data_IF_309204119173
#
_entry.id   IF_309204119173
#
_cell.length_a   1.000
_cell.length_b   1.000
_cell.length_c   1.000
_cell.angle_alpha   90.00
_cell.angle_beta   90.00
_cell.angle_gamma   90.00
#
_symmetry.space_group_name_H-M   'P 1'
#
loop_
_entity.id
_entity.type
_entity.pdbx_description
1 polymer ?
#
# COMPACT_ATOMS: atom_id res chain seq x y z
N UNK A 1 -4.27 31.14 15.14
CA UNK A 1 -5.43 31.66 14.03
C UNK A 1 -4.54 32.46 13.40
N UNK A 2 -3.86 33.95 13.95
CA UNK A 2 -3.88 34.84 12.83
C UNK A 2 -2.62 34.45 12.16
N UNK A 3 -1.63 33.60 12.11
CA UNK A 3 -0.89 33.17 11.28
C UNK A 3 -1.77 32.67 9.90
N UNK A 4 -2.37 31.56 10.38
CA UNK A 4 -3.42 31.31 8.89
C UNK A 4 -4.02 32.46 7.93
N UNK A 5 -4.27 33.65 8.87
CA UNK A 5 -5.27 34.36 7.93
C UNK A 5 -4.21 35.49 7.07
N UNK A 6 -2.65 35.49 7.24
CA UNK A 6 -1.70 35.78 6.69
C UNK A 6 -1.36 35.28 5.40
N UNK A 7 -0.89 35.88 4.36
CA UNK A 7 -1.03 35.22 2.98
C UNK A 7 0.34 34.67 2.51
N UNK A 8 1.13 34.55 3.38
CA UNK A 8 2.19 33.32 3.72
C UNK A 8 1.73 32.04 4.19
N UNK A 9 0.57 32.33 5.29
CA UNK A 9 0.25 31.34 5.89
C UNK A 9 -0.77 30.47 5.19
N UNK A 10 -1.91 31.15 4.55
CA UNK A 10 -2.74 30.14 3.60
C UNK A 10 -2.08 29.85 2.84
N UNK A 11 -1.23 30.64 1.88
CA UNK A 11 -0.10 30.13 0.94
C UNK A 11 0.60 28.63 1.20
N UNK A 12 1.25 28.75 2.40
CA UNK A 12 1.72 27.68 2.89
C UNK A 12 1.40 26.17 3.05
N UNK A 13 0.13 26.55 3.48
CA UNK A 13 -1.26 25.52 3.72
C UNK A 13 -1.66 25.03 2.82
N UNK A 14 -1.70 25.56 1.66
CA UNK A 14 -2.59 25.40 0.57
C UNK A 14 -0.94 24.29 -0.77
N UNK A 15 -0.05 25.04 -0.21
CA UNK A 15 1.06 24.73 -1.06
C UNK A 15 1.34 23.33 -0.28
N UNK A 16 1.21 22.64 1.08
CA UNK A 16 1.17 21.38 1.47
C UNK A 16 0.27 20.65 1.17
N UNK A 17 -1.23 21.00 0.85
CA UNK A 17 -2.44 20.39 0.76
C UNK A 17 -2.00 19.83 -1.09
N UNK A 18 -1.39 20.60 -2.29
CA UNK A 18 -1.08 20.55 -3.52
C UNK A 18 0.01 19.37 -3.44
N UNK A 19 1.10 19.40 -2.33
CA UNK A 19 1.97 18.50 -2.56
C UNK A 19 1.07 17.39 -1.66
N UNK A 20 0.86 16.97 -0.65
CA UNK A 20 0.48 15.98 -0.52
C UNK A 20 -0.63 15.50 -1.61
N UNK A 21 -1.46 15.87 -1.86
CA UNK A 21 -2.17 15.25 -2.84
C UNK A 21 -1.83 14.47 -4.09
N UNK A 22 -0.82 15.10 -4.84
CA UNK A 22 -0.14 14.74 -5.83
C UNK A 22 0.99 13.88 -5.47
N UNK A 23 1.64 13.73 -4.26
CA UNK A 23 2.52 12.51 -3.49
C UNK A 23 1.53 11.41 -3.51
N UNK A 24 0.62 11.32 -2.77
CA UNK A 24 -0.11 10.23 -2.70
C UNK A 24 -0.80 9.94 -4.05
N UNK A 25 -1.13 10.20 -5.22
CA UNK A 25 -1.36 10.00 -6.68
C UNK A 25 0.13 9.19 -7.00
N UNK A 26 0.42 9.75 -6.84
CA UNK A 26 1.94 9.16 -7.42
C UNK A 26 2.72 8.05 -6.92
N UNK A 27 2.63 8.16 -5.97
CA UNK A 27 3.65 6.95 -4.68
C UNK A 27 2.62 5.96 -3.86
N UNK A 28 1.11 5.94 -4.11
CA UNK A 28 0.10 5.56 -3.24
C UNK A 28 0.47 5.47 -1.77
N UNK A 29 0.81 6.34 -1.05
CA UNK A 29 0.98 6.29 0.47
C UNK A 29 0.06 6.01 0.95
N UNK A 30 -0.84 4.96 0.91
CA UNK A 30 -1.68 3.90 1.03
C UNK A 30 -3.18 4.82 2.18
N UNK A 31 -3.37 6.63 1.23
CA UNK A 31 -4.60 7.12 1.26
C UNK A 31 -3.49 8.49 2.78
N UNK A 32 -2.93 8.64 3.18
CA UNK A 32 -2.33 9.15 4.50
C UNK A 32 -2.06 10.66 4.40
N UNK A 33 -1.32 10.65 2.85
CA UNK A 33 -0.98 11.89 2.19
C UNK A 33 -2.57 12.65 1.73
N UNK A 34 -3.10 11.63 1.27
CA UNK A 34 -4.60 12.62 0.74
C UNK A 34 -5.19 12.75 2.02
N UNK A 35 -5.45 12.27 3.18
CA UNK A 35 -6.15 12.55 4.39
C UNK A 35 -5.63 13.88 4.81
N UNK A 36 -4.39 13.92 5.03
CA UNK A 36 -3.54 15.36 5.38
C UNK A 36 -3.67 16.28 4.45
N UNK A 37 -3.77 16.46 3.34
CA UNK A 37 -3.65 17.08 1.98
C UNK A 37 -5.05 17.76 1.95
N UNK A 38 -6.36 16.66 2.05
CA UNK A 38 -7.97 17.10 2.47
C UNK A 38 -8.11 17.57 3.87
N UNK A 39 -7.63 17.28 4.44
CA UNK A 39 -7.58 18.35 6.39
C UNK A 39 -7.11 19.65 5.89
N UNK A 40 -5.97 19.40 5.01
CA UNK A 40 -5.40 20.52 4.68
C UNK A 40 -6.38 21.51 3.67
N UNK A 41 -6.75 21.23 3.01
CA UNK A 41 -8.10 22.19 2.01
C UNK A 41 -9.19 22.57 3.44
N UNK A 42 -9.41 21.72 4.09
CA UNK A 42 -10.70 21.51 4.99
C UNK A 42 -10.68 22.92 5.94
N UNK A 43 -9.15 22.95 6.49
CA UNK A 43 -8.79 23.91 7.49
C UNK A 43 -8.22 25.55 6.56
N UNK A 44 -8.16 25.12 5.40
CA UNK A 44 -8.20 26.57 4.47
C UNK A 44 -9.37 26.73 4.54
N UNK A 45 -10.18 26.37 4.06
CA UNK A 45 -12.12 26.90 4.06
C UNK A 45 -12.27 27.41 4.86
N UNK A 46 -12.31 26.48 5.82
CA UNK A 46 -12.67 27.20 7.79
C UNK A 46 -12.21 28.29 7.75
N UNK A 47 -10.61 28.68 7.59
CA UNK A 47 -10.26 29.97 8.16
C UNK A 47 -10.79 31.11 6.45
N UNK A 48 -10.87 30.66 5.75
CA UNK A 48 -10.61 31.88 4.82
C UNK A 48 -11.73 32.19 4.49
N UNK A 49 -12.60 31.27 4.43
CA UNK A 49 -14.35 31.87 4.22
C UNK A 49 -14.65 31.96 5.85
N UNK A 50 -15.70 32.46 6.52
CA UNK A 50 -16.03 32.94 7.59
C UNK A 50 -16.77 31.97 8.28
N UNK A 51 -16.25 30.52 8.20
CA UNK A 51 -16.98 29.58 8.92
C UNK A 51 -16.55 27.94 8.07
N UNK A 52 -17.75 27.00 7.57
CA UNK A 52 -18.02 26.40 6.66
C UNK A 52 -18.78 26.54 5.40
N UNK A 53 -17.76 27.02 4.35
CA UNK A 53 -18.55 27.33 3.40
C UNK A 53 -18.95 26.18 2.54
N UNK A 54 -20.29 25.49 2.70
CA UNK A 54 -20.36 24.74 1.98
C UNK A 54 -20.37 24.20 0.27
N UNK A 55 -20.42 25.89 -0.55
CA UNK A 55 -20.23 26.01 -2.03
C UNK A 55 -18.67 26.18 -2.21
N UNK A 56 -17.69 26.49 -1.48
CA UNK A 56 -16.26 26.67 -1.88
C UNK A 56 -15.48 24.91 -1.10
N UNK A 57 -16.56 24.39 -0.32
CA UNK A 57 -16.04 23.11 -0.17
C UNK A 57 -16.52 22.28 -1.41
N UNK A 58 -17.46 22.72 -1.37
CA UNK A 58 -18.51 21.66 -2.87
C UNK A 58 -17.41 21.74 -3.83
N UNK A 59 -16.83 22.68 -4.44
CA UNK A 59 -16.02 23.09 -6.15
C UNK A 59 -14.80 22.41 -5.40
N UNK A 60 -14.08 22.53 -4.19
CA UNK A 60 -12.95 21.78 -4.16
C UNK A 60 -13.27 20.28 -4.13
N UNK A 61 -14.25 19.79 -3.44
CA UNK A 61 -14.27 18.32 -3.58
C UNK A 61 -14.80 17.98 -4.84
N UNK A 62 -15.56 18.52 -5.67
CA UNK A 62 -16.13 18.71 -7.20
C UNK A 62 -14.66 18.78 -7.99
N UNK A 63 -13.90 19.39 -7.56
CA UNK A 63 -12.55 19.82 -8.74
C UNK A 63 -11.68 18.51 -8.03
N UNK A 64 -11.51 17.87 -6.94
CA UNK A 64 -10.64 16.65 -6.89
C UNK A 64 -11.26 15.38 -7.45
N UNK A 65 -12.77 15.38 -7.38
CA UNK A 65 -13.22 14.17 -7.90
C UNK A 65 -13.16 14.12 -9.49
N UNK A 66 -13.05 15.22 -9.86
CA UNK A 66 -12.77 15.35 -11.35
C UNK A 66 -11.43 15.13 -12.12
N UNK A 67 -10.38 15.90 -10.85
CA UNK A 67 -8.75 15.10 -11.54
C UNK A 67 -8.73 13.77 -11.38
N UNK A 68 -9.27 12.92 -10.03
CA UNK A 68 -9.45 11.64 -9.85
C UNK A 68 -10.18 10.25 -10.82
N UNK A 69 -10.87 11.84 -11.27
CA UNK A 69 -11.91 10.56 -12.30
C UNK A 69 -10.68 10.67 -13.53
N UNK A 70 -10.51 11.85 -14.24
CA UNK A 70 -10.06 11.70 -15.09
C UNK A 70 -8.56 11.05 -15.70
N UNK A 71 -7.99 11.12 -14.41
CA UNK A 71 -6.78 9.65 -13.77
C UNK A 71 -7.02 8.25 -14.27
N UNK A 72 -8.11 8.17 -13.78
CA UNK A 72 -8.43 6.63 -13.60
C UNK A 72 -9.53 6.11 -15.01
N UNK A 73 -10.13 7.08 -15.19
CA UNK A 73 -11.79 6.58 -16.53
C UNK A 73 -10.55 6.75 -17.82
N UNK A 74 -10.56 8.45 -17.96
CA UNK A 74 -10.95 9.12 -19.35
C UNK A 74 -9.45 9.20 -19.77
N UNK A 75 -8.51 9.66 -19.18
CA UNK A 75 -6.90 10.02 -19.09
C UNK A 75 -6.41 10.90 -20.59
N UNK A 76 -7.48 11.90 -20.79
CA UNK A 76 -7.29 12.87 -21.93
C UNK A 76 -7.02 14.22 -21.49
N UNK A 77 -6.99 14.19 -19.93
CA UNK A 77 -6.47 15.60 -19.18
C UNK A 77 -7.49 16.49 -19.07
N UNK A 78 -8.97 16.68 -20.13
CA UNK A 78 -9.63 17.65 -20.36
C UNK A 78 -10.43 17.80 -19.49
N UNK A 79 -10.85 16.51 -18.37
CA UNK A 79 -11.47 16.77 -17.07
C UNK A 79 -11.17 16.86 -16.22
N UNK A 80 -9.40 16.27 -15.75
CA UNK A 80 -8.61 17.01 -15.29
C UNK A 80 -8.24 18.41 -15.10
N UNK A 81 -8.32 19.16 -16.69
CA UNK A 81 -8.12 20.51 -16.50
C UNK A 81 -9.15 21.23 -16.06
N UNK A 82 -10.09 20.79 -16.41
CA UNK A 82 -11.31 21.55 -15.47
C UNK A 82 -11.75 21.19 -14.10
N UNK A 83 -11.40 19.99 -13.43
CA UNK A 83 -11.34 19.94 -12.26
C UNK A 83 -10.00 21.17 -11.25
N UNK A 84 -8.61 21.17 -11.93
CA UNK A 84 -8.06 21.94 -11.48
C UNK A 84 -8.21 23.57 -11.54
N UNK A 85 -8.95 23.79 -12.58
CA UNK A 85 -9.83 25.49 -12.55
C UNK A 85 -10.27 25.80 -11.40
N UNK A 86 -11.65 24.64 -11.01
CA UNK A 86 -12.57 24.40 -10.42
C UNK A 86 -11.58 24.43 -8.70
N UNK A 87 -10.96 23.80 -8.67
CA UNK A 87 -10.19 24.06 -7.13
C UNK A 87 -9.14 25.48 -7.14
N UNK A 88 -8.78 25.90 -8.19
CA UNK A 88 -8.51 27.41 -8.29
C UNK A 88 -9.17 28.12 -8.20
N UNK A 89 -10.31 28.18 -8.67
CA UNK A 89 -11.61 29.25 -8.32
C UNK A 89 -11.85 29.10 -6.59
N UNK A 90 -11.74 27.64 -6.04
CA UNK A 90 -12.37 27.64 -4.72
C UNK A 90 -11.15 28.39 -3.88
N UNK A 91 -10.24 28.01 -4.41
CA UNK A 91 -9.25 28.29 -3.66
C UNK A 91 -8.67 30.06 -3.44
N UNK A 92 -8.32 30.54 -4.80
CA UNK A 92 -8.51 32.40 -5.07
C UNK A 92 -9.92 33.53 -4.46
N UNK A 93 -11.27 32.81 -4.34
CA UNK A 93 -12.36 33.62 -4.51
C UNK A 93 -12.67 34.08 -2.62
N UNK A 94 -11.95 32.77 -2.27
CA UNK A 94 -12.59 33.49 -0.36
C UNK A 94 -11.41 34.39 0.24
N UNK A 95 -10.19 34.57 -0.56
CA UNK A 95 -9.01 35.71 -0.19
C UNK A 95 -9.61 36.69 0.11
N UNK A 96 -10.56 37.25 -0.94
CA UNK A 96 -11.01 38.76 -1.06
C UNK A 96 -10.02 39.63 -1.23
N UNK A 97 -8.78 39.21 -1.50
CA UNK A 97 -7.50 39.90 -1.80
C UNK A 97 -6.65 39.61 -2.77
N UNK A 98 -6.43 40.40 -4.45
CA UNK A 98 -5.76 40.01 -5.15
C UNK A 98 -4.32 39.36 -4.77
N UNK A 99 -3.69 39.88 -4.17
CA UNK A 99 -1.83 39.56 -3.87
C UNK A 99 -2.66 38.41 -2.81
N UNK A 100 -3.12 38.39 -1.76
CA UNK A 100 -3.07 36.79 -1.04
C UNK A 100 -3.48 35.91 -2.15
N UNK A 101 -4.91 36.06 -3.29
CA UNK A 101 -5.15 35.12 -4.58
C UNK A 101 -4.17 34.83 -4.98
N UNK A 102 -3.43 35.41 -5.35
CA UNK A 102 -2.47 35.67 -6.62
C UNK A 102 -1.14 34.30 -5.61
N UNK A 103 -0.76 34.52 -4.07
CA UNK A 103 0.20 34.26 -3.92
C UNK A 103 -0.68 32.57 -3.31
N UNK A 104 -1.95 32.27 -2.94
CA UNK A 104 -2.22 31.20 -2.71
C UNK A 104 -2.59 30.05 -4.31
N UNK A 105 -2.89 31.06 -5.56
CA UNK A 105 -2.99 30.66 -6.78
C UNK A 105 -1.55 29.88 -6.63
N UNK A 106 -0.10 30.75 -6.86
CA UNK A 106 0.71 29.98 -6.97
C UNK A 106 1.72 29.10 -6.12
N UNK A 107 1.24 29.44 -4.69
CA UNK A 107 1.66 28.02 -4.00
C UNK A 107 1.30 27.15 -4.52
N UNK A 108 -0.15 27.35 -4.71
CA UNK A 108 -0.76 25.72 -5.53
C UNK A 108 -0.39 25.22 -6.54
N UNK A 109 -0.18 25.50 -7.48
CA UNK A 109 0.44 25.25 -8.49
C UNK A 109 2.49 24.63 -8.62
N UNK A 110 2.87 25.34 -7.55
CA UNK A 110 4.25 24.88 -6.67
C UNK A 110 4.05 23.63 -6.06
N UNK A 111 3.14 23.78 -5.07
CA UNK A 111 2.85 22.30 -4.34
C UNK A 111 2.64 21.10 -5.56
N UNK A 112 1.72 21.31 -6.52
CA UNK A 112 1.65 20.35 -7.09
C UNK A 112 3.20 20.37 -7.96
N UNK A 113 3.50 21.08 -8.57
CA UNK A 113 5.22 20.76 -9.53
C UNK A 113 6.27 19.94 -8.41
N UNK A 114 6.37 20.35 -6.89
CA UNK A 114 6.99 19.78 -6.09
C UNK A 114 6.48 18.17 -5.87
N UNK A 115 4.90 17.88 -5.96
CA UNK A 115 4.22 16.59 -5.10
C UNK A 115 5.12 15.66 -6.68
N UNK A 116 4.88 16.37 -7.71
CA UNK A 116 5.36 15.89 -9.03
C UNK A 116 6.89 14.93 -8.66
N UNK A 117 7.68 15.58 -8.33
CA UNK A 117 9.36 15.71 -7.77
C UNK A 117 9.33 14.66 -6.40
N UNK A 118 8.39 13.86 -5.70
CA UNK A 118 8.33 13.39 -4.74
C UNK A 118 8.66 12.06 -4.87
N UNK A 119 8.91 11.55 -6.74
CA UNK A 119 8.69 10.32 -7.26
C UNK A 119 10.53 9.69 -6.94
N UNK A 120 11.08 11.38 -7.32
CA UNK A 120 12.51 10.86 -6.98
C UNK A 120 13.66 11.13 -5.58
N UNK A 121 12.44 11.62 -4.81
CA UNK A 121 12.85 11.33 -3.43
C UNK A 121 12.20 10.31 -2.40
N UNK A 122 11.14 9.79 -3.01
CA UNK A 122 10.69 8.55 -2.49
C UNK A 122 10.40 7.36 -3.28
N UNK A 123 11.56 6.45 -3.33
CA UNK A 123 11.65 5.24 -3.75
C UNK A 123 10.53 4.83 -3.96
N UNK A 124 10.04 4.17 -4.92
CA UNK A 124 8.76 3.26 -5.18
C UNK A 124 9.07 1.86 -3.72
N UNK A 125 8.32 1.89 -2.93
CA UNK A 125 8.24 1.08 -1.96
C UNK A 125 9.25 0.14 -1.73
N UNK A 126 10.35 0.33 -1.05
CA UNK A 126 11.16 -0.89 0.02
C UNK A 126 11.26 -0.29 1.49
N UNK A 127 11.01 0.75 1.43
CA UNK A 127 11.38 1.28 2.72
C UNK A 127 10.32 1.11 4.16
N UNK A 128 8.96 0.97 3.58
CA UNK A 128 8.30 0.65 4.67
C UNK A 128 7.95 -0.94 5.05
N UNK A 129 8.78 -1.98 4.61
CA UNK A 129 8.54 -3.23 5.30
C UNK A 129 9.60 -3.18 6.18
N UNK A 130 10.39 -2.65 6.39
CA UNK A 130 11.03 -2.19 7.97
C UNK A 130 9.86 -1.40 8.91
N UNK A 131 8.98 -0.25 8.37
CA UNK A 131 8.16 0.36 9.67
C UNK A 131 6.91 -0.28 9.47
N UNK A 132 6.49 -1.13 9.14
CA UNK A 132 5.44 -1.63 9.90
C UNK A 132 6.29 -2.32 11.52
N UNK A 133 6.02 -1.38 11.96
CA UNK A 133 5.91 -1.64 13.64
C UNK A 133 5.58 -2.96 13.95
N UNK A 134 6.47 -3.93 13.82
CA UNK A 134 5.60 -5.42 14.55
C UNK A 134 4.78 -5.07 15.57
N UNK A 135 3.26 -4.67 15.67
CA UNK A 135 2.60 -4.78 16.23
C UNK A 135 2.16 -6.45 16.78
N UNK A 136 3.02 -6.39 18.04
CA UNK A 136 3.29 -7.72 18.77
C UNK A 136 1.53 -7.56 18.70
N UNK A 137 0.73 -7.89 18.08
CA UNK A 137 -0.65 -8.77 18.30
C UNK A 137 -0.76 -10.00 17.06
N UNK A 138 -0.64 -11.34 18.31
CA UNK A 138 -1.19 -12.68 17.35
C UNK A 138 0.10 -13.23 16.96
N UNK A 139 1.01 -13.67 17.29
CA UNK A 139 2.03 -14.62 17.15
C UNK A 139 2.46 -15.58 18.42
N UNK A 140 1.10 -15.67 19.03
CA UNK A 140 0.80 -16.94 20.16
C UNK A 140 -0.13 -17.51 19.49
N UNK A 141 0.37 -19.31 19.39
CA UNK A 141 -0.37 -20.63 19.87
C UNK A 141 -0.50 -20.77 18.16
N UNK A 142 0.35 -20.91 16.77
CA UNK A 142 0.19 -22.10 16.14
C UNK A 142 1.11 -22.19 15.01
N UNK A 143 1.09 -21.23 14.34
CA UNK A 143 2.43 -21.39 13.32
C UNK A 143 4.27 -21.53 13.35
N UNK A 144 4.58 -21.15 14.33
CA UNK A 144 5.91 -21.43 14.77
C UNK A 144 5.87 -22.81 15.32
N UNK A 145 5.16 -23.77 16.22
CA UNK A 145 5.23 -24.71 16.57
C UNK A 145 5.07 -25.79 15.39
N UNK A 146 4.43 -25.69 14.82
CA UNK A 146 4.07 -26.34 12.89
C UNK A 146 5.77 -25.93 12.24
N UNK A 147 6.27 -25.27 11.87
CA UNK A 147 7.30 -25.48 11.56
C UNK A 147 8.45 -26.14 12.32
N UNK A 148 8.52 -25.91 13.42
CA UNK A 148 9.51 -26.66 14.37
C UNK A 148 9.10 -28.25 14.50
N UNK A 149 8.02 -28.56 14.52
CA UNK A 149 7.91 -30.01 14.56
C UNK A 149 8.25 -31.01 12.95
N UNK A 150 7.85 -29.90 12.28
CA UNK A 150 8.70 -30.54 10.37
C UNK A 150 9.20 -30.12 10.73
N UNK A 151 10.44 -29.38 11.49
CA UNK A 151 12.17 -29.79 10.55
C UNK A 151 12.46 -30.68 11.48
N UNK A 152 12.02 -31.66 12.43
CA UNK A 152 12.38 -32.69 13.27
C UNK A 152 11.93 -33.90 12.51
N UNK A 153 11.38 -33.71 11.08
CA UNK A 153 11.10 -34.71 10.30
C UNK A 153 12.09 -34.39 9.06
N UNK A 154 12.94 -34.03 8.77
CA UNK A 154 14.11 -33.95 7.98
C UNK A 154 14.83 -35.29 8.32
N UNK A 155 15.48 -36.18 7.56
CA UNK A 155 16.30 -37.39 7.93
C UNK A 155 15.46 -38.59 7.88
N UNK A 156 14.26 -38.31 8.48
CA UNK A 156 13.29 -39.35 8.36
C UNK A 156 13.04 -40.22 7.84
N UNK A 157 12.71 -41.46 7.72
CA UNK A 157 12.33 -42.68 6.90
C UNK A 157 10.61 -42.09 7.25
N UNK A 158 9.64 -43.12 5.95
CA UNK A 158 8.20 -43.02 6.01
C UNK A 158 7.79 -43.57 4.83
N UNK A 159 6.46 -43.86 4.96
CA UNK A 159 6.16 -44.53 3.95
C UNK A 159 4.84 -43.33 3.02
N UNK A 160 4.93 -43.88 1.80
CA UNK A 160 3.78 -43.13 0.71
C UNK A 160 2.45 -43.71 1.15
N UNK A 161 1.67 -42.91 1.40
CA UNK A 161 0.19 -43.60 1.68
C UNK A 161 -0.43 -43.45 0.02
N UNK A 162 -0.07 -42.13 -0.73
CA UNK A 162 -0.98 -42.18 -1.57
C UNK A 162 0.55 -42.10 -3.03
N UNK A 163 0.33 -42.55 -4.64
CA UNK A 163 1.04 -42.24 -5.37
C UNK A 163 1.35 -40.82 -5.56
N UNK A 164 2.46 -40.41 -5.36
CA UNK A 164 3.12 -38.87 -5.58
C UNK A 164 3.13 -38.68 -7.08
N UNK A 165 2.87 -37.66 -7.85
CA UNK A 165 3.16 -37.44 -9.26
C UNK A 165 3.01 -35.69 -9.24
N UNK A 166 4.07 -35.45 -8.87
CA UNK A 166 4.96 -34.65 -8.10
C UNK A 166 4.31 -35.07 -6.58
N UNK A 167 3.72 -34.46 -6.12
CA UNK A 167 2.55 -34.46 -4.96
C UNK A 167 2.12 -35.31 -4.25
N UNK A 168 2.30 -35.35 -2.99
CA UNK A 168 1.19 -36.71 -2.50
C UNK A 168 0.99 -36.80 -1.06
N UNK A 169 0.62 -37.71 0.05
CA UNK A 169 0.89 -38.07 1.39
C UNK A 169 1.88 -38.90 1.69
N UNK A 170 2.70 -38.70 2.42
CA UNK A 170 3.02 -39.60 3.25
C UNK A 170 2.73 -39.70 5.10
N UNK A 171 3.32 -40.71 5.31
CA UNK A 171 3.17 -41.15 7.10
C UNK A 171 4.68 -41.43 7.44
N UNK A 172 4.56 -40.52 8.56
CA UNK A 172 6.18 -40.57 9.59
C UNK A 172 5.28 -40.35 10.80
N UNK A 173 6.03 -41.59 11.37
CA UNK A 173 5.50 -41.86 13.18
C UNK A 173 4.41 -41.80 12.85
N UNK A 174 3.34 -42.47 12.18
CA UNK A 174 1.68 -42.44 12.42
C UNK A 174 0.82 -41.22 12.09
N UNK A 175 2.01 -39.92 11.51
CA UNK A 175 1.21 -38.64 11.05
C UNK A 175 1.24 -38.88 9.80
N UNK A 176 -0.01 -38.26 9.10
CA UNK A 176 0.21 -38.04 7.87
C UNK A 176 0.78 -36.38 7.60
N UNK A 177 1.41 -36.64 6.54
CA UNK A 177 2.08 -35.35 6.13
C UNK A 177 2.17 -34.85 4.46
N UNK A 178 1.82 -33.90 3.84
CA UNK A 178 1.92 -33.58 2.71
C UNK A 178 3.31 -33.47 1.94
N UNK A 179 4.01 -34.08 1.23
CA UNK A 179 5.25 -34.79 0.75
C UNK A 179 5.04 -34.05 -1.11
N UNK A 180 6.03 -33.50 -1.29
CA UNK A 180 6.44 -34.09 -2.85
C UNK A 180 7.81 -34.34 -3.19
N UNK A 181 7.70 -35.72 -3.99
CA UNK A 181 8.67 -36.31 -4.69
C UNK A 181 9.65 -35.26 -5.27
N UNK A 182 10.84 -35.96 -5.20
CA UNK A 182 11.72 -35.13 -5.71
C UNK A 182 12.38 -35.61 -7.24
N UNK A 183 11.10 -35.19 -7.81
CA UNK A 183 11.12 -36.05 -9.71
C UNK A 183 11.40 -36.91 -9.74
N UNK A 184 10.80 -38.07 -8.95
CA UNK A 184 10.69 -39.38 -9.50
C UNK A 184 8.97 -39.83 -8.97
N UNK A 185 8.56 -40.60 -9.52
CA UNK A 185 6.88 -40.99 -9.66
C UNK A 185 7.63 -42.20 -8.57
N UNK A 186 6.48 -42.03 -7.33
CA UNK A 186 6.59 -42.74 -5.65
C UNK A 186 5.37 -43.20 -6.12
N UNK A 187 5.74 -44.79 -5.62
CA UNK A 187 3.96 -45.39 -5.29
C UNK A 187 3.48 -46.03 -4.15
N UNK A 188 2.43 -45.73 -3.99
CA UNK A 188 1.35 -45.78 -3.02
C UNK A 188 2.17 -47.06 -1.82
N UNK A 189 2.26 -47.42 -0.72
CA UNK A 189 3.29 -47.97 0.16
C UNK A 189 5.14 -48.28 -0.22
N UNK A 190 5.41 -47.11 -0.88
CA UNK A 190 7.01 -46.96 -0.61
C UNK A 190 7.60 -46.36 0.24
N UNK A 191 8.77 -46.95 0.76
CA UNK A 191 9.21 -46.13 1.84
C UNK A 191 9.63 -44.88 1.08
N UNK A 192 9.77 -44.18 1.30
CA UNK A 192 10.64 -42.41 1.12
C UNK A 192 11.57 -41.96 2.75
N UNK A 193 12.38 -41.23 2.23
CA UNK A 193 13.01 -40.64 3.23
C UNK A 193 13.12 -38.93 2.94
N UNK A 194 12.75 -38.45 3.72
CA UNK A 194 12.86 -36.98 4.16
C UNK A 194 14.05 -36.09 3.36
N UNK A 195 14.30 -35.57 2.53
CA UNK A 195 15.90 -34.64 1.94
C UNK A 195 15.47 -33.17 2.46
N UNK A 196 14.26 -32.89 2.17
CA UNK A 196 14.43 -31.52 3.01
C UNK A 196 12.85 -30.50 3.38
N UNK A 197 12.74 -30.10 4.50
CA UNK A 197 11.58 -29.34 4.85
C UNK A 197 11.50 -27.65 4.99
N UNK A 198 10.64 -27.28 3.91
CA UNK A 198 10.30 -25.87 3.65
C UNK A 198 9.12 -25.46 4.20
N UNK A 199 9.01 -25.23 5.11
CA UNK A 199 7.87 -24.79 5.94
C UNK A 199 6.86 -25.88 6.36
N UNK A 200 5.68 -25.53 5.67
CA UNK A 200 4.74 -26.91 6.00
C UNK A 200 4.86 -27.67 4.88
N UNK A 201 5.82 -27.90 3.60
CA UNK A 201 6.10 -28.53 2.57
C UNK A 201 6.90 -29.68 2.69
N UNK A 202 7.14 -30.60 2.69
CA UNK A 202 8.21 -31.60 2.51
C UNK A 202 8.55 -32.07 1.55
N UNK A 203 9.78 -32.26 1.36
CA UNK A 203 10.35 -33.05 0.02
C UNK A 203 10.97 -34.24 0.07
N UNK A 204 10.75 -35.63 -0.62
CA UNK A 204 11.16 -36.76 -0.21
C UNK A 204 11.57 -37.30 -1.45
N UNK A 205 12.35 -38.38 -1.02
CA UNK A 205 12.82 -39.49 -2.12
C UNK A 205 12.71 -40.68 -1.53
N UNK A 206 12.62 -41.49 -3.22
CA UNK A 206 12.34 -42.99 -2.74
C UNK A 206 13.22 -43.85 -2.26
N UNK A 207 13.57 -44.18 -0.93
CA UNK A 207 14.77 -45.42 -0.22
C UNK A 207 14.86 -46.11 -1.62
N UNK A 208 16.33 -46.23 -2.25
CA UNK A 208 17.17 -47.77 -2.75
C UNK A 208 17.27 -48.77 -1.95
N UNK A 209 16.33 -49.75 -1.71
CA UNK A 209 17.22 -50.81 -0.95
C UNK A 209 18.32 -51.59 -1.81
N UNK A 210 19.68 -51.26 -0.81
CA UNK A 210 20.37 -51.71 -1.42
C UNK A 210 20.04 -52.95 -1.44
N UNK A 211 20.97 -54.65 -2.58
CA UNK A 211 20.85 -55.67 -1.78
C UNK A 211 22.11 -56.33 -2.70
#
# INVERSE_FOLDING_TARGET
>A
MAFLQTAAGTGLLVFLAGMLLVTESLVKARGLAAFLGLSSLSLYVYTQSSGWDWWMMGLLLGGLVLVILDGKLIQDGTMAGLGLLLILVALVMPTGNWLTGTLVGLMWVLGIVVGFFSLKILPRREIWDKLVLKSSFSKETGYSSINEEYRELEGKEGIAVTDMRPSGTVEIGGKRYSAISNGTWVEAGSSVHVISVNGTRMMVEKTKQSS
#
